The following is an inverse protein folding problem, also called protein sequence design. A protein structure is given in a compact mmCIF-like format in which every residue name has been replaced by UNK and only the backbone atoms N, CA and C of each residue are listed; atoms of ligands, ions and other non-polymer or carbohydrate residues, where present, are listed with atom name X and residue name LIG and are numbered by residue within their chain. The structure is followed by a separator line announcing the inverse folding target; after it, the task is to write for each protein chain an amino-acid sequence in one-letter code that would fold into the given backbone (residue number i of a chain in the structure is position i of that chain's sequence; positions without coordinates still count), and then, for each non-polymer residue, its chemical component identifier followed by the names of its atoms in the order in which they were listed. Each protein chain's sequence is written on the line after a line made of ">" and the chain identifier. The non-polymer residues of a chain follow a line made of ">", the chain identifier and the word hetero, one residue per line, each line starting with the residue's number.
data_IF_201786500187
#
_entry.id   IF_201786500187
#
_cell.length_a   1.000
_cell.length_b   1.000
_cell.length_c   1.000
_cell.angle_alpha   90.00
_cell.angle_beta   90.00
_cell.angle_gamma   90.00
#
_symmetry.space_group_name_H-M   'P 1'
#
loop_
_entity.id
_entity.type
_entity.pdbx_description
1 polymer ?
#
# COMPACT_ATOMS: atom_id res chain seq x y z
N UNK A 1 -31.07 6.19 -8.40
CA UNK A 1 -30.62 4.49 -7.60
C UNK A 1 -29.25 5.15 -7.06
N UNK A 2 -28.87 5.28 -5.59
CA UNK A 2 -28.18 5.46 -4.77
C UNK A 2 -27.53 4.01 -4.35
N UNK A 3 -26.39 3.69 -5.65
CA UNK A 3 -25.72 2.52 -5.38
C UNK A 3 -24.42 3.09 -4.50
N UNK A 4 -24.40 2.80 -3.37
CA UNK A 4 -23.69 2.63 -2.45
C UNK A 4 -22.81 1.80 -2.61
N UNK A 5 -21.83 1.92 -3.39
CA UNK A 5 -20.75 0.90 -4.18
C UNK A 5 -19.88 0.18 -2.45
N UNK A 6 -20.21 -0.89 -1.97
CA UNK A 6 -19.75 -1.10 -0.89
C UNK A 6 -17.98 -1.72 -1.59
N UNK A 7 -17.59 -0.15 -0.81
CA UNK A 7 -16.24 -0.16 -0.68
C UNK A 7 -15.38 -1.04 0.71
N UNK A 8 -15.45 -2.05 0.56
CA UNK A 8 -15.29 -3.04 1.63
C UNK A 8 -13.79 -2.68 2.25
N UNK A 9 -13.52 -1.75 3.37
CA UNK A 9 -12.75 -1.57 3.86
C UNK A 9 -12.27 -2.51 4.68
N UNK A 10 -11.32 -3.63 4.19
CA UNK A 10 -11.14 -4.46 5.32
C UNK A 10 -9.62 -4.61 5.97
N UNK A 11 -10.16 -3.81 7.08
CA UNK A 11 -8.50 -4.21 7.66
C UNK A 11 -7.94 -5.38 7.76
N UNK A 12 -6.68 -4.95 7.27
CA UNK A 12 -5.74 -6.35 7.47
C UNK A 12 -4.42 -6.13 8.43
N UNK A 13 -4.05 -7.15 9.10
CA UNK A 13 -3.49 -6.82 9.96
C UNK A 13 -1.64 -6.81 9.55
N UNK A 14 -0.84 -5.70 9.49
CA UNK A 14 0.08 -5.62 8.66
C UNK A 14 1.13 -6.67 9.62
N UNK A 15 1.00 -6.89 10.65
CA UNK A 15 1.89 -8.04 11.76
C UNK A 15 1.75 -9.56 11.46
N UNK A 16 1.37 -9.51 10.02
CA UNK A 16 0.66 -10.89 9.58
C UNK A 16 1.90 -11.40 8.28
N UNK A 17 2.71 -10.38 7.98
CA UNK A 17 3.38 -10.09 6.82
C UNK A 17 4.77 -10.43 7.77
N UNK A 18 5.66 -10.92 6.76
CA UNK A 18 6.86 -11.47 6.99
C UNK A 18 7.57 -9.99 7.69
N UNK A 19 8.86 -10.27 8.65
CA UNK A 19 9.48 -9.09 8.72
C UNK A 19 10.77 -9.01 7.45
N UNK A 20 11.02 -9.19 6.76
CA UNK A 20 11.34 -8.67 5.62
C UNK A 20 10.64 -7.81 4.73
N UNK A 21 9.10 -8.47 4.56
CA UNK A 21 8.00 -7.20 3.99
C UNK A 21 7.97 -5.84 4.98
N UNK A 22 7.96 -6.66 5.89
CA UNK A 22 7.80 -5.10 6.99
C UNK A 22 8.71 -4.03 7.16
N UNK A 23 9.93 -4.48 7.11
CA UNK A 23 11.36 -3.95 6.68
C UNK A 23 11.53 -3.06 5.74
N UNK A 24 11.19 -3.59 4.20
CA UNK A 24 10.57 -3.01 3.46
C UNK A 24 9.38 -1.99 3.25
N UNK A 25 8.48 -2.17 3.89
CA UNK A 25 7.43 -0.67 3.88
C UNK A 25 8.42 0.37 4.73
N UNK A 26 8.72 -0.51 5.67
CA UNK A 26 9.22 0.65 6.79
C UNK A 26 10.31 1.34 6.44
N UNK A 27 11.42 0.98 5.27
CA UNK A 27 12.24 1.53 5.02
C UNK A 27 12.15 1.94 3.51
N UNK A 28 11.69 1.51 2.45
CA UNK A 28 11.48 1.60 1.06
C UNK A 28 10.12 1.87 0.96
N UNK A 29 9.75 3.06 1.93
CA UNK A 29 8.97 3.54 1.58
C UNK A 29 8.97 4.83 0.19
N UNK A 30 7.75 4.63 -0.75
CA UNK A 30 7.84 6.12 -1.28
C UNK A 30 6.93 7.36 -0.91
N UNK A 31 7.50 8.39 -0.98
CA UNK A 31 6.68 9.18 -0.07
C UNK A 31 6.08 10.58 -1.55
N UNK A 32 4.96 10.51 -1.76
CA UNK A 32 4.68 11.43 -2.52
C UNK A 32 4.81 13.19 -2.39
N UNK A 33 5.21 13.68 -1.19
CA UNK A 33 5.64 14.92 -0.83
C UNK A 33 7.17 14.97 -0.97
N UNK A 34 7.66 13.99 -0.86
CA UNK A 34 9.41 13.96 -1.28
C UNK A 34 9.61 13.41 -2.38
N UNK A 35 8.73 12.88 -2.91
CA UNK A 35 9.01 12.56 -3.95
C UNK A 35 10.51 11.91 -4.47
N UNK A 36 10.49 10.41 -3.29
CA UNK A 36 11.80 9.94 -3.37
C UNK A 36 11.11 8.32 -2.64
N UNK A 37 12.27 7.46 -2.91
CA UNK A 37 11.96 5.91 -2.08
C UNK A 37 12.80 6.13 -0.67
N UNK A 38 12.82 5.14 -0.21
CA UNK A 38 13.88 4.96 0.62
C UNK A 38 14.13 5.94 2.28
N UNK A 39 12.74 6.77 1.90
CA UNK A 39 12.86 7.46 3.63
C UNK A 39 11.83 7.00 4.49
N UNK A 40 11.66 5.77 4.32
CA UNK A 40 10.91 5.19 5.56
C UNK A 40 9.41 5.78 6.53
N UNK A 41 8.32 5.06 6.69
CA UNK A 41 7.37 5.44 7.61
C UNK A 41 7.37 5.14 8.77
N UNK A 42 6.76 6.01 9.47
CA UNK A 42 5.87 5.44 10.49
C UNK A 42 4.49 5.67 10.96
N UNK A 43 3.83 4.36 11.74
CA UNK A 43 2.84 4.32 11.87
C UNK A 43 2.02 3.30 10.48
N UNK A 44 2.66 2.51 9.86
CA UNK A 44 2.13 1.62 9.01
C UNK A 44 0.89 0.83 9.07
N UNK A 45 0.24 0.97 8.21
CA UNK A 45 -0.90 0.43 8.50
C UNK A 45 -1.71 0.16 6.71
N UNK A 46 -1.91 -1.29 7.33
CA UNK A 46 -2.17 -2.05 5.95
C UNK A 46 -3.75 -2.26 6.00
N UNK A 47 -4.86 -1.61 5.14
CA UNK A 47 -5.80 -2.05 4.57
C UNK A 47 -6.43 -2.70 3.09
N UNK A 48 -7.31 -3.32 2.73
CA UNK A 48 -8.03 -3.90 1.97
C UNK A 48 -9.01 -3.06 0.97
N UNK A 49 -8.89 -2.43 0.08
CA UNK A 49 -10.01 -1.20 -0.32
C UNK A 49 -10.30 -1.91 -1.76
N UNK A 50 -11.54 -2.31 -2.17
CA UNK A 50 -11.99 -2.97 -2.89
C UNK A 50 -11.16 -4.49 -3.59
N UNK A 51 -10.35 -4.99 -3.21
CA UNK A 51 -9.78 -6.10 -3.47
C UNK A 51 -8.18 -5.68 -4.04
N UNK A 52 -8.05 -4.33 -3.43
CA UNK A 52 -6.85 -3.44 -3.31
C UNK A 52 -6.06 -3.42 -2.21
N UNK A 53 -5.16 -3.87 -1.85
CA UNK A 53 -3.78 -3.62 -0.86
C UNK A 53 -3.51 -1.91 -0.53
N UNK A 54 -3.77 -1.47 0.41
CA UNK A 54 -3.22 0.28 0.46
C UNK A 54 -2.54 -0.21 1.53
N UNK A 55 -1.47 0.53 1.76
CA UNK A 55 -0.63 0.64 2.78
C UNK A 55 -0.17 1.96 3.25
N UNK A 56 -1.15 2.85 4.22
CA UNK A 56 -0.85 3.70 4.95
C UNK A 56 0.01 3.62 6.04
N UNK A 57 0.83 5.35 5.56
CA UNK A 57 1.68 5.21 6.85
C UNK A 57 2.09 6.93 6.63
N UNK A 58 2.45 7.03 7.73
CA UNK A 58 3.44 9.04 7.79
C UNK A 58 5.13 8.70 7.55
N UNK A 59 5.41 9.30 6.66
CA UNK A 59 6.70 9.54 6.08
C UNK A 59 7.80 9.81 7.27
N UNK A 60 8.48 9.23 7.49
CA UNK A 60 9.31 9.96 9.06
C UNK A 60 10.37 11.14 8.39
N UNK A 61 10.33 11.36 7.13
CA UNK A 61 10.94 12.63 6.88
C UNK A 61 10.17 14.41 6.95
N UNK A 62 9.04 14.11 6.42
CA UNK A 62 8.55 15.05 6.23
C UNK A 62 7.44 15.00 7.03
N UNK A 63 6.78 14.35 7.36
CA UNK A 63 5.58 14.02 8.11
C UNK A 63 4.24 13.47 7.39
N UNK A 64 4.11 13.80 6.22
CA UNK A 64 3.19 13.48 5.36
C UNK A 64 2.91 11.93 5.54
N UNK A 65 1.54 11.61 4.95
CA UNK A 65 0.52 10.47 4.86
C UNK A 65 1.07 10.12 3.20
N UNK A 66 1.79 8.78 3.76
CA UNK A 66 2.37 8.60 2.41
C UNK A 66 1.15 7.12 2.25
N UNK A 67 0.66 7.37 0.98
CA UNK A 67 -0.21 5.87 0.60
C UNK A 67 0.38 5.28 -0.09
N UNK A 68 0.66 3.95 -0.24
CA UNK A 68 1.17 2.73 -1.00
C UNK A 68 0.13 1.56 -1.54
N UNK A 69 -0.29 1.86 -2.92
CA UNK A 69 -0.61 0.83 -3.30
C UNK A 69 0.33 -0.71 -3.77
N UNK A 70 -0.12 -1.65 -2.92
CA UNK A 70 0.11 -2.86 -3.11
C UNK A 70 0.05 -3.77 -4.03
N UNK A 71 0.54 -3.32 -5.60
CA UNK A 71 0.01 -4.42 -6.34
C UNK A 71 0.38 -5.98 -6.24
N UNK A 72 -0.41 -6.90 -5.49
CA UNK A 72 -0.38 -8.69 -5.22
C UNK A 72 -0.15 -8.89 -6.47
N UNK A 73 0.37 -9.91 -6.98
CA UNK A 73 0.96 -10.66 -8.26
C UNK A 73 -0.56 -11.63 -8.65
N UNK A 74 -1.42 -11.55 -8.05
CA UNK A 74 -2.97 -11.67 -8.62
C UNK A 74 -3.62 -10.89 -9.36
N UNK A 75 -2.69 -9.58 -9.59
CA UNK A 75 -3.76 -8.91 -10.25
C UNK A 75 -3.04 -7.94 -11.73
N UNK A 76 -1.43 -8.55 -11.29
CA UNK A 76 -0.71 -8.25 -12.54
C UNK A 76 -1.92 -9.43 -13.60
N UNK A 77 -2.39 -8.01 -14.36
CA UNK A 77 -3.26 -8.97 -15.30
C UNK A 77 -2.84 -9.60 -16.65
N UNK A 78 -2.84 -10.67 -16.92
CA UNK A 78 -2.83 -11.25 -18.49
C UNK A 78 -2.53 -10.38 -19.38
N UNK A 79 -1.50 -9.70 -19.56
CA UNK A 79 -0.63 -9.15 -20.75
C UNK A 79 -0.74 -9.85 -21.79
N UNK A 80 -1.36 -10.22 -22.63
CA UNK A 80 -1.51 -10.71 -23.49
C UNK A 80 -0.86 -9.83 -24.37
N UNK A 81 0.79 -10.31 -24.07
CA UNK A 81 1.90 -9.76 -25.43
C UNK A 81 1.28 -10.41 -26.68
N UNK A 82 0.13 -10.37 -27.48
CA UNK A 82 -0.30 -10.90 -28.73
C UNK A 82 0.76 -10.10 -29.59
N UNK A 83 2.17 -10.61 -29.92
CA UNK A 83 2.56 -10.73 -31.50
C UNK A 83 2.72 -11.95 -32.16
#
# INVERSE_FOLDING_TARGET
>A
MTETSNDEIIERNFEDRTEEDKEAFLTQTWCNACQKADLGMIEAKEYELNGTIIVEGKCKVCGDVSLTEVADESTDGEWEDEH
#
